data_IF_893395708006
#
_entry.id   IF_893395708006
#
_cell.length_a   1.000
_cell.length_b   1.000
_cell.length_c   1.000
_cell.angle_alpha   90.00
_cell.angle_beta   90.00
_cell.angle_gamma   90.00
#
_symmetry.space_group_name_H-M   'P 1'
#
loop_
_entity.id
_entity.type
_entity.pdbx_description
1 polymer ?
#
# COMPACT_ATOMS: atom_id res chain seq x y z
N UNK A 1 -8.23 -17.28 20.67
CA UNK A 1 -7.20 -16.92 19.71
C UNK A 1 -7.59 -15.74 18.78
N UNK A 2 -7.22 -14.86 19.18
CA UNK A 2 -7.49 -13.67 17.58
C UNK A 2 -7.04 -14.20 16.61
N UNK A 3 -7.88 -13.61 15.37
CA UNK A 3 -7.49 -14.21 13.61
C UNK A 3 -6.24 -12.97 13.34
N UNK A 4 -5.39 -11.91 14.66
CA UNK A 4 -4.94 -11.53 14.55
C UNK A 4 -2.96 -12.38 14.45
N UNK A 5 -3.58 -13.53 15.79
CA UNK A 5 -2.13 -14.40 15.66
C UNK A 5 -1.85 -15.47 14.75
N UNK A 6 -2.32 -15.19 13.98
CA UNK A 6 -2.28 -16.30 12.57
C UNK A 6 -1.72 -15.10 11.08
N UNK A 7 -1.77 -14.27 11.28
CA UNK A 7 -1.25 -13.40 10.27
C UNK A 7 0.18 -13.64 9.92
N UNK A 8 1.41 -14.11 9.13
CA UNK A 8 2.34 -14.03 9.01
C UNK A 8 2.57 -12.81 8.03
N UNK A 9 4.09 -12.52 8.11
CA UNK A 9 4.10 -10.87 7.45
C UNK A 9 4.16 -10.89 6.19
N UNK A 10 4.09 -11.96 5.66
CA UNK A 10 4.11 -12.10 3.59
C UNK A 10 2.24 -11.82 4.09
N UNK A 11 1.79 -12.52 4.53
CA UNK A 11 0.25 -12.68 4.60
C UNK A 11 -0.32 -11.00 5.08
N UNK A 12 0.46 -9.59 5.62
CA UNK A 12 0.14 -8.73 5.77
C UNK A 12 0.59 -8.09 4.84
N UNK A 13 1.64 -8.10 3.68
CA UNK A 13 2.18 -7.41 2.49
C UNK A 13 1.22 -7.59 1.86
N UNK A 14 0.15 -8.83 1.37
CA UNK A 14 -0.61 -9.07 0.46
C UNK A 14 -1.84 -8.75 0.62
N UNK A 15 -2.35 -8.47 1.99
CA UNK A 15 -3.42 -7.92 2.48
C UNK A 15 -3.42 -6.44 2.17
N UNK A 16 -2.13 -6.09 2.29
CA UNK A 16 -1.99 -4.65 2.78
C UNK A 16 -1.90 -3.85 1.33
N UNK A 17 -1.36 -4.95 0.02
CA UNK A 17 -1.22 -4.29 -1.53
C UNK A 17 -2.51 -4.40 -1.73
N UNK A 18 -3.32 -5.25 -1.60
CA UNK A 18 -4.63 -5.58 -1.85
C UNK A 18 -5.73 -3.83 -1.56
N UNK A 19 -5.64 -3.96 -0.17
CA UNK A 19 -6.29 -2.76 0.51
C UNK A 19 -6.25 -1.82 -0.27
N UNK A 20 -4.87 -1.19 -0.57
CA UNK A 20 -4.56 -0.17 -0.73
C UNK A 20 -5.11 -0.07 -2.38
N UNK A 21 -4.93 -1.31 -3.16
CA UNK A 21 -5.62 -0.88 -4.57
C UNK A 21 -6.46 -0.95 -4.64
N UNK A 22 -7.49 -1.17 -3.87
CA UNK A 22 -8.90 -1.80 -3.72
C UNK A 22 -9.70 -0.34 -3.37
N UNK A 23 -8.71 0.59 -2.20
CA UNK A 23 -9.11 1.97 -2.04
C UNK A 23 -8.85 2.85 -3.12
N UNK A 24 -7.30 2.79 -3.59
CA UNK A 24 -6.87 3.43 -4.79
C UNK A 24 -8.16 3.74 -6.27
N UNK A 25 -8.71 2.16 -6.30
CA UNK A 25 -9.84 2.55 -7.65
C UNK A 25 -11.47 2.81 -7.39
N UNK A 26 -11.45 2.47 -6.27
CA UNK A 26 -12.80 3.17 -5.61
C UNK A 26 -12.60 4.46 -5.19
N UNK A 27 -11.34 5.16 -4.78
CA UNK A 27 -11.30 6.44 -4.66
C UNK A 27 -11.15 7.19 -6.26
N UNK A 28 -10.53 6.58 -6.78
CA UNK A 28 -10.13 7.26 -8.26
C UNK A 28 -12.03 7.06 -8.88
N UNK A 29 -13.01 5.61 -9.06
CA UNK A 29 -13.71 5.87 -9.15
C UNK A 29 -15.00 6.85 -8.62
N UNK A 30 -14.71 7.45 -7.70
CA UNK A 30 -15.94 8.43 -6.89
C UNK A 30 -15.06 9.68 -7.44
N UNK A 31 -13.95 9.80 -7.33
CA UNK A 31 -13.13 11.21 -8.30
C UNK A 31 -13.71 11.69 -9.43
N UNK A 32 -13.82 10.44 -10.16
CA UNK A 32 -14.11 10.36 -11.72
C UNK A 32 -15.74 11.28 -12.16
N UNK A 33 -16.53 10.11 -11.15
CA UNK A 33 -17.91 10.69 -10.82
C UNK A 33 -17.95 12.44 -10.13
N UNK A 34 -17.06 13.05 -9.75
CA UNK A 34 -17.67 14.22 -9.06
C UNK A 34 -16.87 15.13 -10.10
N UNK A 35 -15.72 14.67 -11.13
CA UNK A 35 -15.19 15.89 -12.08
C UNK A 35 -16.26 16.04 -13.07
N UNK A 36 -17.08 14.83 -13.16
CA UNK A 36 -18.31 15.11 -14.58
C UNK A 36 -19.31 15.87 -14.43
N UNK A 37 -19.48 16.21 -12.79
CA UNK A 37 -20.47 17.36 -12.71
C UNK A 37 -19.80 18.75 -12.02
N UNK A 38 -18.75 18.89 -13.21
CA UNK A 38 -17.69 19.87 -13.63
C UNK A 38 -18.23 21.29 -12.73
N UNK A 39 -19.07 21.75 -12.25
CA UNK A 39 -19.72 22.90 -11.65
C UNK A 39 -19.18 23.00 -9.74
N UNK A 40 -19.14 21.77 -9.42
CA UNK A 40 -18.93 22.10 -7.47
C UNK A 40 -17.48 21.19 -7.47
N UNK A 41 -16.96 22.14 -6.85
CA UNK A 41 -15.19 22.25 -6.56
C UNK A 41 -15.25 21.71 -4.87
N UNK A 42 -16.24 22.04 -4.62
CA UNK A 42 -17.07 21.57 -2.95
C UNK A 42 -16.83 20.23 -3.01
N UNK A 43 -17.27 19.47 -4.11
CA UNK A 43 -17.93 18.36 -3.72
C UNK A 43 -16.72 17.43 -4.01
N UNK A 44 -15.60 18.37 -4.91
CA UNK A 44 -14.29 17.43 -5.56
C UNK A 44 -13.35 17.61 -4.38
N UNK A 45 -13.13 18.89 -3.16
CA UNK A 45 -12.51 18.76 -2.57
C UNK A 45 -13.23 17.81 -1.12
N UNK A 46 -14.32 17.74 -0.89
CA UNK A 46 -15.26 16.53 0.15
C UNK A 46 -14.84 15.44 -0.69
N UNK A 47 -14.67 14.65 -1.18
CA UNK A 47 -14.22 13.76 -2.30
C UNK A 47 -12.92 13.39 -1.93
N UNK A 48 -12.20 14.30 -1.84
CA UNK A 48 -10.55 14.15 -2.09
C UNK A 48 -10.23 14.21 -0.37
N UNK A 49 -11.46 14.79 0.64
CA UNK A 49 -11.00 14.73 2.02
C UNK A 49 -11.30 13.62 2.29
N UNK A 50 -12.27 12.88 2.36
CA UNK A 50 -13.05 11.26 2.61
C UNK A 50 -11.93 10.24 1.69
N UNK A 51 -11.56 10.38 0.77
CA UNK A 51 -10.38 9.24 0.45
C UNK A 51 -9.12 9.17 1.19
N UNK A 52 -9.08 10.61 1.43
CA UNK A 52 -7.40 10.96 2.66
C UNK A 52 -7.80 9.87 3.92
N UNK A 53 -9.00 10.10 4.49
CA UNK A 53 -9.47 9.65 5.92
C UNK A 53 -9.62 7.85 5.77
N UNK A 54 -10.58 7.58 4.42
CA UNK A 54 -10.40 6.25 4.14
C UNK A 54 -9.29 5.68 4.38
N UNK A 55 -8.18 6.18 3.38
CA UNK A 55 -7.14 5.46 3.59
C UNK A 55 -6.08 5.08 4.73
N UNK A 56 -5.76 6.21 5.35
CA UNK A 56 -6.00 6.36 7.06
C UNK A 56 -6.10 5.51 7.41
N UNK A 57 -7.05 4.98 7.51
CA UNK A 57 -8.24 3.77 8.19
C UNK A 57 -6.94 2.65 7.78
N UNK A 58 -6.64 2.04 5.90
CA UNK A 58 -6.00 1.30 5.74
C UNK A 58 -4.61 1.41 6.28
N UNK A 59 -4.11 2.47 6.08
CA UNK A 59 -2.82 2.18 6.82
C UNK A 59 -2.88 1.81 8.23
N UNK A 60 -3.62 2.67 8.89
CA UNK A 60 -3.43 2.18 10.61
C UNK A 60 -3.93 0.84 10.79
N UNK A 61 -4.43 -0.08 9.62
CA UNK A 61 -4.89 -1.64 9.54
C UNK A 61 -3.94 -2.56 9.60
N UNK A 62 -2.66 -2.28 8.54
CA UNK A 62 -1.48 -2.77 8.10
C UNK A 62 -0.06 -1.97 8.89
N UNK A 63 0.36 -0.78 8.98
CA UNK A 63 1.35 0.09 8.97
C UNK A 63 1.35 0.29 10.46
N UNK A 64 2.43 0.60 10.68
CA UNK A 64 2.91 1.06 12.25
C UNK A 64 2.75 2.71 12.65
N UNK A 65 2.52 3.58 11.55
CA UNK A 65 2.76 5.23 11.02
C UNK A 65 1.89 5.38 9.91
N UNK A 66 0.74 6.47 10.21
CA UNK A 66 -0.30 6.57 9.38
C UNK A 66 0.64 8.40 8.50
N UNK A 67 1.97 8.84 8.57
CA UNK A 67 1.94 10.26 7.78
C UNK A 67 2.66 9.90 6.78
N UNK A 68 3.32 8.84 5.79
CA UNK A 68 3.73 8.98 4.39
C UNK A 68 3.78 8.83 3.67
N UNK A 69 1.99 8.50 3.18
CA UNK A 69 1.60 8.37 1.88
C UNK A 69 1.19 8.99 1.40
N UNK A 70 2.02 9.84 -0.39
CA UNK A 70 0.70 10.36 -0.89
C UNK A 70 -0.19 10.36 -1.45
N UNK A 71 -1.23 11.04 -1.44
CA UNK A 71 -2.70 10.55 -2.12
C UNK A 71 -2.50 10.87 -3.32
N UNK A 72 -2.24 9.31 -4.15
CA UNK A 72 -2.41 9.70 -5.77
C UNK A 72 -3.70 9.89 -5.95
N UNK A 73 -4.43 11.29 -6.12
CA UNK A 73 -5.23 11.82 -7.09
C UNK A 73 -5.23 12.48 -8.55
N UNK A 74 -6.06 11.42 -9.34
CA UNK A 74 -6.04 12.07 -10.84
C UNK A 74 -5.95 10.85 -11.66
N UNK A 75 -5.32 10.00 -11.09
CA UNK A 75 -5.01 8.82 -12.23
C UNK A 75 -5.29 7.14 -11.11
N UNK A 76 -6.55 6.07 -12.21
CA UNK A 76 -6.08 5.10 -11.36
C UNK A 76 -5.10 4.32 -10.96
N UNK A 77 -4.95 3.10 -10.20
CA UNK A 77 -3.79 2.48 -9.69
C UNK A 77 -3.37 1.88 -10.87
N UNK A 78 -1.97 1.99 -11.53
CA UNK A 78 -1.70 1.35 -12.71
C UNK A 78 -0.88 0.09 -12.35
N UNK A 79 -0.72 -0.37 -11.21
CA UNK A 79 -0.71 -1.54 -10.63
C UNK A 79 -1.34 -2.74 -10.26
N UNK A 80 -1.37 -4.32 -10.72
CA UNK A 80 -2.36 -4.95 -10.06
C UNK A 80 -1.60 -5.93 -9.46
N UNK A 81 -2.48 -5.72 -7.92
CA UNK A 81 -2.08 -6.69 -7.16
C UNK A 81 -1.50 -8.23 -7.06
N UNK A 82 -2.74 -9.19 -7.89
CA UNK A 82 -1.71 -10.13 -8.27
C UNK A 82 -0.88 -10.86 -9.10
N UNK A 83 -0.24 -9.53 -9.90
CA UNK A 83 0.94 -9.29 -10.23
C UNK A 83 2.62 -9.36 -9.71
N UNK A 84 2.35 -8.59 -8.48
CA UNK A 84 3.16 -8.72 -7.42
C UNK A 84 3.49 -10.23 -7.08
N UNK A 85 5.07 -10.82 -6.80
CA UNK A 85 5.16 -11.76 -6.53
C UNK A 85 6.09 -11.56 -4.97
N UNK A 86 5.71 -12.49 -4.13
CA UNK A 86 6.71 -12.25 -3.20
C UNK A 86 7.89 -13.29 -3.46
N UNK A 87 9.55 -12.53 -3.32
CA UNK A 87 10.23 -13.21 -3.97
C UNK A 87 11.25 -13.53 -2.83
N UNK A 88 11.64 -13.01 -2.11
CA UNK A 88 11.94 -13.29 -0.14
C UNK A 88 11.76 -13.18 0.43
N UNK A 89 12.33 -13.75 1.97
CA UNK A 89 11.63 -13.49 3.61
C UNK A 89 12.56 -13.72 3.67
N UNK A 90 13.05 -12.19 4.75
CA UNK A 90 14.16 -12.48 5.66
C UNK A 90 13.75 -12.31 7.12
N UNK A 91 13.88 -13.14 7.73
CA UNK A 91 13.97 -12.47 9.59
C UNK A 91 15.28 -11.91 9.79
N UNK A 92 15.31 -10.58 10.16
CA UNK A 92 16.71 -10.07 10.71
C UNK A 92 16.23 -10.63 12.18
N UNK A 93 14.96 -10.74 12.69
CA UNK A 93 14.96 -11.16 14.34
C UNK A 93 13.88 -11.70 14.04
N UNK A 94 13.13 -12.66 15.44
CA UNK A 94 11.82 -13.10 15.93
C UNK A 94 10.73 -12.16 15.38
N UNK A 95 11.12 -11.06 15.67
CA UNK A 95 9.85 -9.38 15.65
C UNK A 95 10.29 -8.82 14.66
N UNK A 96 11.18 -8.86 13.83
CA UNK A 96 11.01 -8.20 12.31
C UNK A 96 11.69 -9.16 11.12
N UNK A 97 10.80 -9.25 10.61
CA UNK A 97 10.98 -9.46 8.91
C UNK A 97 11.18 -9.05 7.53
N UNK A 98 11.85 -8.62 6.91
CA UNK A 98 12.10 -8.18 5.31
C UNK A 98 11.12 -9.20 4.50
N UNK A 99 10.20 -8.33 3.69
CA UNK A 99 9.67 -9.24 2.59
C UNK A 99 9.76 -8.92 1.51
N UNK A 100 10.82 -9.06 0.72
CA UNK A 100 10.88 -8.90 -0.60
C UNK A 100 9.68 -9.16 -1.63
N UNK A 101 9.45 -8.09 -2.42
CA UNK A 101 8.68 -8.79 -3.72
C UNK A 101 8.95 -7.90 -4.96
N UNK A 102 8.61 -8.73 -5.97
CA UNK A 102 8.68 -8.22 -7.05
C UNK A 102 7.54 -7.67 -8.24
N UNK A 103 7.26 -6.67 -8.52
CA UNK A 103 6.08 -6.11 -9.59
C UNK A 103 6.76 -6.48 -11.14
N UNK A 104 5.87 -7.08 -11.86
CA UNK A 104 6.43 -7.41 -12.93
C UNK A 104 5.24 -6.32 -14.12
N UNK A 105 5.80 -4.72 -14.83
CA UNK A 105 5.24 -4.61 -15.73
C UNK A 105 5.62 -5.00 -17.10
N UNK A 106 4.46 -5.65 -17.86
CA UNK A 106 4.51 -6.63 -18.81
C UNK A 106 4.56 -4.99 -19.89
N UNK A 107 3.76 -4.44 -19.84
CA UNK A 107 4.28 -3.68 -20.40
C UNK A 107 5.27 -2.55 -20.70
N UNK A 108 6.05 -2.45 -19.86
CA UNK A 108 7.15 -1.53 -20.01
C UNK A 108 8.10 -2.27 -19.98
N UNK A 109 8.37 -3.81 -19.42
CA UNK A 109 9.52 -4.70 -19.57
C UNK A 109 10.27 -3.92 -18.38
N UNK A 110 10.27 -3.59 -17.21
CA UNK A 110 10.52 -2.63 -16.14
C UNK A 110 10.27 -3.90 -15.20
N UNK A 111 11.08 -4.40 -14.25
CA UNK A 111 10.76 -5.50 -12.93
C UNK A 111 11.04 -4.04 -11.69
N UNK A 112 9.79 -3.81 -11.11
CA UNK A 112 9.56 -2.94 -9.55
C UNK A 112 10.18 -4.00 -8.61
N UNK A 113 11.49 -3.57 -7.73
CA UNK A 113 11.61 -4.27 -6.54
C UNK A 113 10.95 -3.36 -5.60
N UNK A 114 10.40 -4.30 -4.34
CA UNK A 114 10.01 -3.45 -3.55
C UNK A 114 10.18 -4.19 -1.88
N UNK A 115 10.70 -3.57 -0.73
CA UNK A 115 11.32 -3.87 0.24
C UNK A 115 10.01 -3.26 1.45
N UNK A 116 9.63 -4.68 2.16
CA UNK A 116 8.64 -4.28 3.24
C UNK A 116 9.10 -4.84 4.26
N UNK A 117 9.44 -3.94 5.36
CA UNK A 117 10.10 -3.95 6.95
C UNK A 117 8.91 -3.91 7.56
N UNK A 118 8.36 -5.12 8.21
CA UNK A 118 7.13 -5.49 8.96
C UNK A 118 7.59 -6.45 10.64
N UNK A 119 7.23 -5.42 11.48
CA UNK A 119 7.67 -5.72 12.88
C UNK A 119 6.31 -6.36 13.40
N UNK A 120 6.53 -7.34 14.76
CA UNK A 120 5.84 -7.42 14.96
C UNK A 120 5.34 -6.35 16.59
N UNK A 121 4.28 -6.25 16.14
CA UNK A 121 3.63 -5.48 17.68
C UNK A 121 2.53 -6.28 18.40
N UNK A 122 2.24 -5.58 19.78
CA UNK A 122 1.18 -6.27 20.48
C UNK A 122 -0.13 -6.61 20.13
N UNK A 123 -0.47 -6.30 18.92
CA UNK A 123 -1.72 -6.15 18.19
C UNK A 123 -1.64 -7.20 16.86
N UNK A 124 -0.07 -7.58 16.63
CA UNK A 124 -0.08 -8.51 15.46
C UNK A 124 1.03 -7.79 14.50
N UNK A 125 1.37 -8.67 13.49
CA UNK A 125 2.50 -8.00 12.80
C UNK A 125 2.28 -6.87 11.56
N UNK A 126 2.95 -5.79 11.63
CA UNK A 126 2.53 -4.48 11.18
C UNK A 126 3.93 -4.00 10.37
N UNK A 127 3.27 -2.95 9.14
CA UNK A 127 4.72 -3.00 7.87
C UNK A 127 4.81 -1.46 8.53
N UNK A 128 6.62 -2.06 8.94
CA UNK A 128 6.94 -0.39 9.44
C UNK A 128 7.62 0.74 8.41
N UNK A 129 7.94 -0.23 7.38
CA UNK A 129 8.85 0.96 5.87
C UNK A 129 8.64 -0.09 5.04
N UNK A 130 8.49 0.80 3.99
CA UNK A 130 8.09 0.17 2.53
C UNK A 130 9.29 0.89 1.46
N UNK A 131 10.40 0.51 1.01
CA UNK A 131 11.65 0.60 0.15
C UNK A 131 11.36 0.10 -1.20
N UNK A 132 11.53 1.40 -2.44
CA UNK A 132 11.87 1.08 -3.55
C UNK A 132 13.21 0.79 -3.71
N UNK A 133 13.06 0.03 -4.73
CA UNK A 133 15.06 -0.40 -5.44
C UNK A 133 14.70 0.57 -6.65
N UNK A 134 15.63 1.74 -7.04
CA UNK A 134 16.08 2.74 -7.82
C UNK A 134 17.34 2.86 -7.96
N UNK A 135 18.11 2.79 -9.23
CA UNK A 135 19.45 3.11 -9.38
C UNK A 135 20.18 2.08 -8.40
N UNK A 136 20.08 1.20 -8.22
CA UNK A 136 20.68 0.12 -7.19
C UNK A 136 20.77 0.95 -5.88
N UNK A 137 19.63 1.37 -5.27
CA UNK A 137 19.73 1.56 -4.49
C UNK A 137 18.28 1.79 -3.52
N UNK A 138 17.89 1.48 -2.34
CA UNK A 138 17.04 1.20 -1.60
C UNK A 138 16.37 2.50 -1.02
N UNK A 139 15.27 3.37 -1.74
CA UNK A 139 14.66 4.62 -1.35
C UNK A 139 13.53 4.17 -0.37
N UNK A 140 13.44 4.53 0.76
CA UNK A 140 12.05 4.24 1.87
C UNK A 140 10.96 5.12 1.35
N UNK A 141 9.82 4.88 1.80
CA UNK A 141 8.50 5.55 1.38
C UNK A 141 7.49 5.76 1.99
N UNK A 142 7.59 5.28 3.09
CA UNK A 142 6.95 5.36 4.48
C UNK A 142 8.20 5.68 5.73
#
# INVERSE_FOLDING_TARGET
MSDAEFRTPERVVREFIRAMHDWEVDAYRRYKASIFDETDHEKILQASSRAGEERKGVVALYCTTTERYPAPFGHPPQYDPLREEIVEVYADTPERVEVLTKYVYPEQYIDEKRRYEVILRPDGWKIDDRKILSDNRWYSLI
#
